data_IF_719796412189
#
_entry.id   IF_719796412189
#
_cell.length_a   1.000
_cell.length_b   1.000
_cell.length_c   1.000
_cell.angle_alpha   90.00
_cell.angle_beta   90.00
_cell.angle_gamma   90.00
#
_symmetry.space_group_name_H-M   'P 1'
#
loop_
_entity.id
_entity.type
_entity.pdbx_description
1 polymer ?
#
# COMPACT_ATOMS: atom_id res chain seq x y z
N UNK A 1 38.83 -1.51 -61.98
CA UNK A 1 39.11 -1.16 -60.56
C UNK A 1 38.12 0.12 -60.48
N UNK A 2 36.79 0.04 -60.23
CA UNK A 2 35.46 0.38 -59.80
C UNK A 2 34.85 0.39 -58.47
N UNK A 3 35.37 1.10 -57.95
CA UNK A 3 34.08 1.10 -56.36
C UNK A 3 32.83 1.97 -56.20
N UNK A 4 31.61 1.10 -56.46
CA UNK A 4 30.40 2.06 -56.10
C UNK A 4 30.01 1.06 -54.98
N UNK A 5 30.02 1.84 -53.73
CA UNK A 5 28.77 1.90 -52.55
C UNK A 5 28.88 3.18 -51.77
N UNK A 6 29.01 4.40 -52.09
CA UNK A 6 28.55 5.44 -51.47
C UNK A 6 27.36 5.39 -51.49
N UNK A 7 26.45 4.76 -50.25
CA UNK A 7 25.49 5.35 -49.30
C UNK A 7 25.21 6.69 -49.71
N UNK A 8 24.51 7.28 -50.53
CA UNK A 8 23.23 8.42 -50.60
C UNK A 8 22.70 8.68 -49.85
N UNK A 9 22.71 9.65 -48.76
CA UNK A 9 21.96 10.19 -48.07
C UNK A 9 20.57 10.70 -48.47
N UNK A 10 19.67 9.79 -48.86
CA UNK A 10 18.63 10.62 -49.12
C UNK A 10 17.98 12.38 -48.50
N UNK A 11 18.32 13.02 -49.35
CA UNK A 11 18.14 13.95 -49.17
C UNK A 11 16.43 14.53 -49.10
N UNK A 12 15.94 13.67 -49.45
CA UNK A 12 14.38 14.29 -49.68
C UNK A 12 13.06 14.31 -48.15
N UNK A 13 13.86 14.01 -47.37
CA UNK A 13 13.11 14.43 -46.17
C UNK A 13 12.55 15.61 -45.46
N UNK A 14 11.61 16.39 -45.97
CA UNK A 14 11.15 17.70 -45.90
C UNK A 14 11.63 17.86 -43.87
N UNK A 15 11.79 19.23 -44.10
CA UNK A 15 12.01 20.04 -42.53
C UNK A 15 10.70 19.38 -41.58
N UNK A 16 9.56 19.63 -41.84
CA UNK A 16 8.51 18.96 -41.13
C UNK A 16 8.01 17.54 -41.20
N UNK A 17 8.99 16.55 -41.59
CA UNK A 17 8.99 15.30 -41.73
C UNK A 17 10.11 14.85 -40.51
N UNK A 18 11.19 15.58 -40.18
CA UNK A 18 12.29 15.64 -39.35
C UNK A 18 11.85 16.31 -37.66
N UNK A 19 10.90 17.39 -37.99
CA UNK A 19 10.42 17.78 -36.94
C UNK A 19 9.49 16.88 -35.77
N UNK A 20 8.81 15.96 -36.90
CA UNK A 20 7.94 14.94 -36.49
C UNK A 20 8.60 13.64 -36.05
N UNK A 21 9.45 13.75 -36.39
CA UNK A 21 10.55 12.53 -35.49
C UNK A 21 10.90 12.61 -34.48
N UNK A 22 11.23 13.80 -33.79
CA UNK A 22 12.10 14.24 -32.95
C UNK A 22 10.77 14.26 -31.85
N UNK A 23 9.71 15.01 -32.08
CA UNK A 23 8.56 14.63 -31.47
C UNK A 23 7.56 13.57 -30.92
N UNK A 24 8.04 12.86 -31.75
CA UNK A 24 7.14 11.09 -31.00
C UNK A 24 8.71 10.47 -30.34
N UNK A 25 9.68 10.74 -30.72
CA UNK A 25 10.79 10.41 -29.70
C UNK A 25 10.97 10.92 -28.50
N UNK A 26 10.41 12.03 -28.54
CA UNK A 26 9.78 13.01 -27.15
C UNK A 26 8.78 12.62 -25.99
N UNK A 27 7.95 12.23 -26.68
CA UNK A 27 6.91 11.28 -26.57
C UNK A 27 6.95 10.38 -25.95
N UNK A 28 8.04 9.44 -26.41
CA UNK A 28 8.00 7.68 -26.23
C UNK A 28 8.73 7.78 -25.16
N UNK A 29 10.05 8.85 -24.95
CA UNK A 29 10.54 8.96 -23.50
C UNK A 29 10.28 9.34 -22.29
N UNK A 30 8.69 10.62 -22.59
CA UNK A 30 8.12 10.70 -21.98
C UNK A 30 6.98 9.54 -20.94
N UNK A 31 6.51 9.28 -21.79
CA UNK A 31 5.73 8.17 -21.47
C UNK A 31 5.30 7.43 -20.28
N UNK A 32 6.66 6.74 -20.30
CA UNK A 32 6.64 5.81 -18.83
C UNK A 32 6.43 7.04 -17.99
N UNK A 33 6.93 8.13 -17.75
CA UNK A 33 7.18 9.05 -16.40
C UNK A 33 5.32 9.42 -16.46
N UNK A 34 4.72 9.74 -17.75
CA UNK A 34 3.42 9.93 -17.92
C UNK A 34 2.66 8.16 -16.98
N UNK A 35 2.91 7.47 -17.82
CA UNK A 35 1.56 6.30 -16.70
C UNK A 35 2.37 5.99 -15.45
N UNK A 36 3.69 5.99 -14.96
CA UNK A 36 3.98 6.33 -13.35
C UNK A 36 3.24 7.64 -12.84
N UNK A 37 3.24 8.79 -13.36
CA UNK A 37 2.77 10.06 -12.49
C UNK A 37 1.40 9.79 -12.46
N UNK A 38 0.55 9.47 -13.43
CA UNK A 38 -0.71 8.94 -13.56
C UNK A 38 -1.01 7.73 -12.07
N UNK A 39 -0.26 7.11 -12.28
CA UNK A 39 -0.56 5.74 -11.44
C UNK A 39 -0.48 6.38 -10.00
N UNK A 40 0.24 7.31 -9.79
CA UNK A 40 0.85 7.72 -8.13
C UNK A 40 0.05 8.96 -8.06
N UNK A 41 -0.57 9.74 -8.68
CA UNK A 41 -1.02 11.10 -8.71
C UNK A 41 -0.26 12.24 -8.46
N UNK A 42 1.12 12.20 -8.68
CA UNK A 42 1.77 13.00 -8.21
C UNK A 42 3.40 12.76 -9.69
N UNK A 43 4.12 13.79 -9.80
CA UNK A 43 4.47 14.25 -11.33
C UNK A 43 6.23 13.45 -10.86
N UNK A 44 6.37 12.47 -11.51
CA UNK A 44 7.75 11.48 -11.81
C UNK A 44 8.14 11.75 -13.19
N UNK A 45 9.73 11.76 -12.96
CA UNK A 45 10.46 11.32 -14.24
C UNK A 45 11.51 9.91 -14.13
N UNK A 46 10.94 8.68 -14.81
CA UNK A 46 11.56 7.82 -15.42
C UNK A 46 12.84 8.38 -16.04
N UNK A 47 13.93 8.00 -15.70
CA UNK A 47 15.22 7.99 -16.26
C UNK A 47 15.75 7.47 -17.48
N UNK A 48 15.47 6.05 -17.31
CA UNK A 48 15.85 4.75 -17.89
C UNK A 48 15.56 5.01 -19.59
N UNK A 49 14.37 5.58 -19.70
CA UNK A 49 13.92 5.75 -21.17
C UNK A 49 14.87 6.49 -22.16
N UNK A 50 15.61 7.47 -21.10
CA UNK A 50 16.52 8.54 -22.23
C UNK A 50 17.90 7.90 -22.45
N UNK A 51 17.71 6.78 -22.31
CA UNK A 51 18.97 5.94 -22.84
C UNK A 51 19.00 5.26 -23.91
N UNK A 52 17.92 4.67 -24.73
CA UNK A 52 17.34 4.27 -25.67
C UNK A 52 17.50 4.62 -26.93
N UNK A 53 17.75 6.07 -27.17
CA UNK A 53 17.81 6.71 -28.48
C UNK A 53 19.20 6.68 -29.03
N UNK A 54 20.35 6.05 -27.46
CA UNK A 54 21.69 6.27 -27.58
C UNK A 54 22.16 4.78 -27.99
N UNK A 55 21.48 3.67 -27.33
CA UNK A 55 21.45 2.60 -27.30
C UNK A 55 20.98 1.76 -28.81
N UNK A 56 19.90 2.24 -29.42
CA UNK A 56 19.13 1.77 -30.13
C UNK A 56 20.25 1.51 -31.55
N UNK A 57 21.04 2.58 -31.60
CA UNK A 57 21.72 3.06 -33.30
C UNK A 57 22.90 1.94 -32.75
N UNK A 58 22.97 1.48 -31.69
CA UNK A 58 24.79 0.92 -31.72
C UNK A 58 24.16 -0.67 -31.28
N UNK A 59 23.29 -0.85 -31.00
CA UNK A 59 22.67 -2.57 -31.07
C UNK A 59 22.08 -2.49 -32.33
N UNK A 60 22.26 -3.95 -32.57
CA UNK A 60 21.57 -5.28 -33.57
C UNK A 60 19.73 -4.50 -33.41
N UNK A 61 19.08 -4.51 -34.16
CA UNK A 61 17.54 -4.72 -33.90
C UNK A 61 17.03 -5.17 -33.13
N UNK A 62 17.14 -7.10 -32.82
CA UNK A 62 16.79 -7.87 -32.22
C UNK A 62 17.13 -7.96 -30.82
N UNK A 63 18.87 -7.31 -30.51
CA UNK A 63 19.43 -7.18 -29.14
C UNK A 63 18.66 -6.04 -28.38
N UNK A 64 17.82 -4.78 -29.34
CA UNK A 64 17.79 -3.28 -28.88
C UNK A 64 16.22 -3.89 -28.51
N UNK A 65 15.73 -4.77 -29.51
CA UNK A 65 13.91 -5.22 -28.89
C UNK A 65 13.70 -5.78 -27.65
N UNK A 66 15.13 -6.94 -27.16
CA UNK A 66 15.41 -7.72 -26.26
C UNK A 66 15.65 -6.86 -25.19
N UNK A 67 16.11 -5.52 -24.90
CA UNK A 67 16.18 -4.91 -24.00
C UNK A 67 15.27 -4.17 -23.57
N UNK A 68 14.43 -3.49 -24.62
CA UNK A 68 13.46 -3.03 -24.68
C UNK A 68 12.01 -3.85 -23.51
N UNK A 69 12.14 -5.05 -24.09
CA UNK A 69 11.07 -5.96 -23.96
C UNK A 69 11.42 -6.74 -22.21
N UNK A 70 13.21 -6.75 -22.32
CA UNK A 70 12.89 -7.13 -20.16
C UNK A 70 13.04 -5.61 -19.50
N UNK A 71 12.99 -4.06 -19.89
CA UNK A 71 13.01 -3.42 -19.11
C UNK A 71 11.32 -2.92 -19.16
N UNK A 72 10.49 -3.32 -19.98
CA UNK A 72 8.92 -3.14 -20.27
C UNK A 72 8.20 -4.15 -18.69
N UNK A 73 9.29 -5.69 -18.91
CA UNK A 73 8.78 -6.30 -17.53
C UNK A 73 9.68 -5.59 -15.91
N UNK A 74 10.45 -5.11 -16.10
CA UNK A 74 11.24 -4.63 -15.01
C UNK A 74 9.99 -3.10 -14.49
N UNK A 75 9.96 -2.76 -15.81
CA UNK A 75 9.04 -1.17 -15.14
C UNK A 75 7.77 -1.34 -14.71
N UNK A 76 6.87 -2.99 -15.27
CA UNK A 76 6.01 -3.43 -14.45
C UNK A 76 5.94 -3.84 -13.20
N UNK A 77 7.07 -4.60 -13.30
CA UNK A 77 7.45 -5.16 -11.82
C UNK A 77 7.32 -4.08 -10.99
N UNK A 78 8.01 -2.79 -11.41
CA UNK A 78 8.45 -1.79 -10.38
C UNK A 78 7.23 -1.11 -9.85
N UNK A 79 5.94 -1.16 -11.17
CA UNK A 79 5.05 -0.37 -10.37
C UNK A 79 4.02 -0.97 -9.65
N UNK A 80 4.12 -2.55 -9.53
CA UNK A 80 3.14 -3.36 -8.73
C UNK A 80 4.23 -3.47 -7.53
N UNK A 81 5.28 -3.47 -7.17
CA UNK A 81 6.26 -3.39 -6.23
C UNK A 81 5.95 -2.00 -5.27
N UNK A 82 5.78 -0.64 -6.06
CA UNK A 82 5.08 0.13 -5.80
C UNK A 82 4.18 0.41 -5.42
N UNK A 83 2.95 0.04 -5.56
CA UNK A 83 1.74 -0.73 -4.99
C UNK A 83 1.99 -1.84 -3.57
N UNK A 84 2.89 -1.91 -3.20
CA UNK A 84 3.27 -3.42 -1.98
C UNK A 84 2.85 -4.45 -2.48
N UNK A 85 2.45 -4.51 -3.80
CA UNK A 85 2.59 -6.11 -4.19
C UNK A 85 3.85 -6.89 -4.75
N UNK A 86 3.97 -7.67 -4.08
CA UNK A 86 5.38 -8.45 -4.19
C UNK A 86 5.46 -9.54 -4.93
N UNK A 87 6.62 -9.88 -5.37
CA UNK A 87 6.44 -11.21 -6.38
C UNK A 87 5.46 -12.05 -6.12
N UNK A 88 5.87 -12.79 -5.18
CA UNK A 88 4.66 -13.81 -4.94
C UNK A 88 3.47 -13.80 -4.44
N UNK A 89 3.26 -12.50 -4.58
CA UNK A 89 1.56 -11.75 -4.94
C UNK A 89 1.13 -11.67 -6.26
N UNK A 90 2.13 -11.86 -6.91
CA UNK A 90 1.57 -11.19 -8.97
C UNK A 90 0.77 -12.41 -8.91
N UNK A 91 0.89 -13.62 -8.59
CA UNK A 91 -0.24 -14.65 -9.14
C UNK A 91 -1.62 -14.16 -9.03
N UNK A 92 -1.58 -14.67 -8.07
CA UNK A 92 -2.72 -14.11 -6.60
C UNK A 92 -3.49 -12.92 -7.41
N UNK A 93 -2.28 -11.59 -7.46
CA UNK A 93 -3.33 -10.12 -8.00
C UNK A 93 -3.73 -10.40 -9.57
N UNK A 94 -3.25 -11.17 -10.41
CA UNK A 94 -3.41 -11.32 -11.56
C UNK A 94 -4.87 -12.04 -12.12
N UNK A 95 -4.66 -13.35 -11.09
CA UNK A 95 -5.76 -14.26 -11.35
C UNK A 95 -7.43 -14.11 -10.28
N UNK A 96 -7.24 -13.36 -9.11
CA UNK A 96 -8.06 -12.57 -8.46
C UNK A 96 -8.73 -11.11 -9.22
N UNK A 97 -7.32 -10.49 -9.30
CA UNK A 97 -8.17 -8.91 -9.74
C UNK A 97 -8.63 -9.07 -11.67
N UNK A 98 -8.00 -9.54 -12.14
CA UNK A 98 -8.19 -10.15 -13.23
C UNK A 98 -9.71 -10.27 -14.16
N UNK A 99 -10.36 -11.55 -13.06
CA UNK A 99 -11.23 -11.67 -12.95
C UNK A 99 -12.44 -10.94 -12.36
N UNK A 100 -12.07 -10.38 -11.49
CA UNK A 100 -13.36 -9.56 -10.54
C UNK A 100 -13.39 -8.03 -10.94
N UNK A 101 -12.19 -7.67 -11.96
CA UNK A 101 -12.15 -5.74 -12.10
C UNK A 101 -13.10 -5.35 -13.24
N UNK A 102 -12.83 -4.13 -12.73
CA UNK A 102 -14.60 -3.80 -13.20
C UNK A 102 -13.90 -3.15 -14.46
N UNK A 103 -14.72 -2.97 -16.01
CA UNK A 103 -14.40 -3.09 -17.48
C UNK A 103 -13.67 -2.07 -17.76
N UNK A 104 -13.42 -0.73 -16.41
CA UNK A 104 -12.94 0.18 -17.46
C UNK A 104 -11.39 0.15 -16.98
N UNK A 105 -11.23 -0.55 -15.50
CA UNK A 105 -9.73 -1.28 -15.37
C UNK A 105 -9.29 -2.18 -16.59
N UNK A 106 -9.95 -3.07 -16.80
CA UNK A 106 -9.52 -3.96 -17.85
C UNK A 106 -9.18 -3.00 -19.02
N UNK A 107 -9.80 -1.92 -19.84
CA UNK A 107 -10.18 -1.49 -20.79
C UNK A 107 -8.27 -0.62 -20.51
N UNK A 108 -8.37 0.09 -19.59
CA UNK A 108 -7.29 0.50 -19.23
C UNK A 108 -5.87 -0.17 -19.12
N UNK A 109 -6.37 -1.33 -18.49
CA UNK A 109 -4.47 -2.27 -18.77
C UNK A 109 -4.24 -2.94 -20.02
N UNK A 110 -5.96 -3.03 -20.46
CA UNK A 110 -5.52 -3.19 -22.10
C UNK A 110 -4.83 -2.07 -23.01
N UNK A 111 -5.68 -0.94 -22.99
CA UNK A 111 -4.80 0.13 -23.76
C UNK A 111 -3.24 0.88 -23.37
N UNK A 112 -2.77 0.28 -21.73
CA UNK A 112 -1.25 0.58 -21.60
C UNK A 112 -0.49 -0.49 -22.33
N UNK A 113 -0.84 -1.49 -21.92
CA UNK A 113 -0.11 -2.93 -22.70
C UNK A 113 0.14 -2.57 -24.52
N UNK A 114 -1.42 -2.13 -25.10
CA UNK A 114 -1.38 -1.76 -26.66
C UNK A 114 0.04 -0.88 -26.53
N UNK A 115 -0.28 0.25 -26.00
CA UNK A 115 0.58 1.55 -26.12
C UNK A 115 1.88 1.30 -25.47
N UNK A 116 2.50 0.60 -24.64
CA UNK A 116 3.70 0.10 -24.28
C UNK A 116 4.36 -1.18 -25.46
N UNK A 117 3.32 -1.77 -25.95
CA UNK A 117 3.77 -2.78 -26.96
C UNK A 117 4.23 -1.81 -27.97
N UNK A 118 3.84 -1.00 -28.61
CA UNK A 118 3.36 -0.13 -29.69
C UNK A 118 5.20 0.86 -29.27
N UNK A 119 5.48 1.27 -27.87
CA UNK A 119 7.05 1.46 -27.64
C UNK A 119 8.02 0.43 -28.14
N UNK A 120 7.64 -0.73 -27.32
CA UNK A 120 9.06 -1.63 -27.37
C UNK A 120 9.12 -1.94 -28.93
N UNK A 121 8.35 -2.46 -30.33
CA UNK A 121 8.04 -2.68 -31.03
C UNK A 121 8.54 -1.28 -32.48
N UNK A 122 8.50 0.14 -31.95
CA UNK A 122 8.98 0.88 -32.44
C UNK A 122 10.51 1.43 -33.17
N UNK A 123 10.67 1.28 -33.78
CA UNK A 123 12.49 1.53 -34.64
C UNK A 123 12.60 3.17 -34.66
N UNK A 124 12.12 4.26 -33.79
CA UNK A 124 11.65 5.52 -34.04
C UNK A 124 12.96 5.99 -33.69
N UNK A 125 13.73 5.68 -32.68
CA UNK A 125 15.15 6.18 -32.77
C UNK A 125 15.89 6.30 -33.16
N UNK A 126 15.98 5.12 -34.02
CA UNK A 126 16.64 4.69 -35.17
C UNK A 126 17.09 5.99 -35.94
N UNK A 127 16.09 6.82 -36.64
CA UNK A 127 16.43 7.40 -37.28
C UNK A 127 16.39 8.93 -36.69
N UNK A 128 16.42 9.05 -35.47
CA UNK A 128 17.30 10.19 -34.75
C UNK A 128 18.29 11.06 -34.81
N UNK A 129 18.85 11.99 -34.89
CA UNK A 129 19.60 12.64 -35.22
C UNK A 129 20.84 12.07 -34.27
N UNK A 130 22.32 12.07 -34.19
CA UNK A 130 23.72 12.30 -33.48
C UNK A 130 23.57 13.43 -32.25
N UNK A 131 22.76 14.33 -32.56
CA UNK A 131 23.03 15.42 -31.49
C UNK A 131 21.80 15.38 -30.42
N UNK A 132 20.53 14.83 -30.73
CA UNK A 132 19.33 14.25 -30.21
C UNK A 132 19.86 13.50 -28.92
N UNK A 133 20.64 12.48 -29.52
CA UNK A 133 20.84 11.07 -28.93
C UNK A 133 21.77 11.26 -28.29
N UNK A 134 22.84 12.45 -27.97
CA UNK A 134 24.12 12.84 -27.12
C UNK A 134 23.50 13.43 -26.22
N UNK A 135 22.24 14.58 -26.63
CA UNK A 135 21.70 15.14 -25.71
C UNK A 135 20.53 14.54 -24.47
N UNK A 136 19.69 13.46 -25.18
CA UNK A 136 19.59 12.58 -24.07
C UNK A 136 20.05 12.08 -23.05
N UNK A 137 21.15 11.08 -24.02
CA UNK A 137 21.58 10.61 -23.13
C UNK A 137 22.92 11.63 -21.73
N UNK A 138 23.09 12.97 -22.19
CA UNK A 138 23.13 13.78 -21.08
C UNK A 138 22.15 14.28 -19.85
N UNK A 139 21.27 14.46 -20.75
CA UNK A 139 20.22 14.14 -19.61
C UNK A 139 20.10 13.09 -18.74
N UNK A 140 19.64 12.36 -18.95
CA UNK A 140 19.76 10.98 -18.41
C UNK A 140 21.11 10.65 -17.51
N UNK A 141 21.89 10.78 -18.08
CA UNK A 141 23.58 10.99 -17.07
C UNK A 141 23.44 11.77 -15.71
N UNK A 142 23.08 13.24 -16.34
CA UNK A 142 23.04 14.34 -15.51
C UNK A 142 22.00 13.72 -14.34
N UNK A 143 20.67 13.45 -14.92
CA UNK A 143 19.62 13.26 -14.02
C UNK A 143 20.41 11.67 -12.60
N UNK A 144 20.86 11.21 -13.07
CA UNK A 144 21.42 10.01 -12.56
C UNK A 144 22.36 10.40 -11.47
N UNK A 145 22.97 10.77 -11.88
CA UNK A 145 24.35 11.50 -11.26
C UNK A 145 23.43 12.53 -9.89
N UNK A 146 22.19 13.46 -10.39
CA UNK A 146 21.92 14.21 -9.15
C UNK A 146 20.82 13.57 -8.27
N UNK A 147 20.53 12.34 -8.37
CA UNK A 147 19.61 11.56 -8.01
C UNK A 147 20.84 11.02 -6.71
N UNK A 148 21.90 10.35 -7.10
CA UNK A 148 23.07 9.62 -6.23
C UNK A 148 22.98 10.71 -5.78
N UNK A 149 23.63 11.80 -5.64
CA UNK A 149 24.36 13.14 -4.80
C UNK A 149 23.61 13.57 -3.68
N UNK A 150 21.67 13.62 -4.32
CA UNK A 150 20.93 13.77 -3.27
C UNK A 150 20.81 12.57 -2.23
N UNK A 151 21.34 11.44 -2.54
CA UNK A 151 21.06 10.49 -1.68
C UNK A 151 22.46 10.43 -0.53
N UNK A 152 23.89 10.81 -1.39
CA UNK A 152 24.77 11.06 -0.51
C UNK A 152 24.73 12.43 0.78
N UNK A 153 24.68 13.44 0.26
CA UNK A 153 24.10 14.82 0.85
C UNK A 153 22.99 14.26 2.15
N UNK A 154 22.17 13.71 2.55
CA UNK A 154 21.60 13.15 3.28
C UNK A 154 20.14 14.19 3.24
N UNK A 155 19.67 14.63 2.07
CA UNK A 155 19.00 16.35 2.13
C UNK A 155 17.59 15.74 1.99
N UNK A 156 17.46 15.15 3.27
CA UNK A 156 16.29 14.79 3.76
C UNK A 156 15.27 13.95 2.65
N UNK A 157 14.02 13.57 2.70
CA UNK A 157 13.40 13.21 1.95
C UNK A 157 12.69 14.69 1.37
N UNK A 158 13.37 15.27 0.23
CA UNK A 158 13.32 15.93 -0.73
C UNK A 158 12.51 15.50 -1.87
N UNK A 159 11.31 15.74 -2.01
CA UNK A 159 10.34 16.07 -3.17
C UNK A 159 10.75 15.09 -4.35
N UNK A 160 11.56 16.04 -4.67
CA UNK A 160 12.62 16.33 -5.91
C UNK A 160 13.23 14.50 -6.14
N UNK A 161 14.02 14.30 -5.35
CA UNK A 161 14.47 13.11 -5.37
C UNK A 161 13.53 11.68 -5.75
N UNK A 162 12.62 11.56 -4.82
CA UNK A 162 11.74 10.41 -4.67
C UNK A 162 10.48 11.20 -6.12
N UNK A 163 10.80 11.98 -7.00
CA UNK A 163 9.97 12.14 -7.87
C UNK A 163 10.94 11.33 -9.48
N UNK A 164 12.33 11.55 -8.81
CA UNK A 164 12.83 10.70 -10.03
C UNK A 164 13.20 9.17 -9.89
N UNK A 165 13.06 8.61 -11.21
CA UNK A 165 12.33 7.33 -10.66
C UNK A 165 13.51 6.78 -11.87
N UNK A 166 14.36 5.46 -11.48
CA UNK A 166 14.99 4.54 -11.83
C UNK A 166 14.35 2.67 -11.59
N UNK A 167 13.23 2.47 -12.73
CA UNK A 167 12.94 1.19 -12.51
C UNK A 167 13.48 -0.25 -12.34
N UNK A 168 14.84 -0.55 -13.11
CA UNK A 168 15.36 -1.45 -12.99
C UNK A 168 16.54 -1.55 -11.78
N UNK A 169 16.60 -0.90 -10.94
CA UNK A 169 17.40 -1.17 -9.71
C UNK A 169 16.50 -1.48 -8.49
N UNK A 170 15.17 -0.82 -8.64
CA UNK A 170 14.14 -1.39 -7.92
C UNK A 170 13.66 -2.58 -8.26
N UNK A 171 13.15 -3.08 -9.41
CA UNK A 171 12.73 -4.35 -9.47
C UNK A 171 13.79 -5.56 -8.89
N UNK A 172 15.24 -4.85 -9.33
CA UNK A 172 15.72 -6.34 -8.88
C UNK A 172 16.29 -6.29 -7.71
N UNK A 173 15.99 -4.87 -7.04
CA UNK A 173 16.08 -5.24 -5.52
C UNK A 173 14.76 -6.29 -4.97
N UNK A 174 13.62 -5.61 -5.15
CA UNK A 174 12.44 -6.75 -5.11
C UNK A 174 12.49 -8.33 -5.93
N UNK A 175 12.65 -8.21 -6.72
CA UNK A 175 13.11 -9.78 -7.44
C UNK A 175 14.00 -10.83 -6.60
N UNK A 176 15.20 -9.85 -6.13
CA UNK A 176 16.52 -10.66 -5.30
C UNK A 176 16.73 -10.70 -4.21
N UNK A 177 16.33 -9.32 -3.31
CA UNK A 177 16.74 -9.01 -2.31
C UNK A 177 15.52 -8.95 -1.36
N UNK A 178 13.88 -8.84 -1.70
CA UNK A 178 12.45 -9.19 -0.36
C UNK A 178 12.40 -10.65 -0.36
N UNK A 179 13.02 -11.60 -1.73
CA UNK A 179 12.38 -12.79 -1.81
C UNK A 179 13.19 -14.04 -0.73
N UNK A 180 14.58 -13.20 -0.60
CA UNK A 180 15.73 -13.41 0.34
C UNK A 180 15.15 -14.07 1.93
N UNK A 181 14.38 -12.90 1.82
CA UNK A 181 13.78 -12.25 3.62
C UNK A 181 12.82 -13.86 4.20
N UNK A 182 12.31 -15.20 2.62
CA UNK A 182 11.60 -15.73 3.70
C UNK A 182 11.82 -16.95 4.84
N UNK A 183 11.95 -15.99 5.98
CA UNK A 183 12.03 -17.10 7.41
C UNK A 183 10.84 -18.07 6.86
N UNK A 184 10.53 -18.91 6.83
CA UNK A 184 9.82 -20.09 6.75
C UNK A 184 9.37 -20.71 7.91
N UNK A 185 9.97 -19.95 9.39
CA UNK A 185 9.87 -20.57 10.47
C UNK A 185 8.78 -20.10 10.96
N UNK A 186 7.88 -19.13 10.92
CA UNK A 186 7.02 -18.01 11.49
C UNK A 186 5.13 -18.44 10.28
N UNK A 187 5.31 -19.29 9.52
CA UNK A 187 4.11 -19.65 9.09
C UNK A 187 3.61 -20.53 9.74
N UNK A 188 1.67 -20.27 10.10
CA UNK A 188 0.68 -21.37 10.45
C UNK A 188 0.03 -20.57 11.74
N UNK A 189 -0.33 -21.65 12.41
CA UNK A 189 -1.19 -20.78 13.63
C UNK A 189 -0.62 -19.65 14.51
N UNK A 190 -0.50 -19.51 15.62
CA UNK A 190 -0.07 -18.31 16.22
C UNK A 190 -1.17 -18.56 17.40
N UNK A 191 -0.10 -18.12 18.62
CA UNK A 191 -0.49 -18.22 20.03
C UNK A 191 -0.57 -17.18 20.57
N UNK A 192 -0.17 -16.00 19.79
CA UNK A 192 0.07 -14.64 20.41
C UNK A 192 -1.31 -14.08 20.71
N UNK A 193 -1.30 -13.23 21.37
CA UNK A 193 -2.65 -12.49 22.00
C UNK A 193 -2.93 -12.10 20.64
N UNK A 194 -3.79 -12.63 19.60
CA UNK A 194 -4.50 -11.93 18.68
C UNK A 194 -6.15 -11.95 18.70
N UNK A 195 -6.90 -11.17 18.38
CA UNK A 195 -8.29 -11.16 18.92
C UNK A 195 -9.29 -12.42 18.60
N UNK A 196 -9.19 -12.96 17.43
CA UNK A 196 -9.36 -14.30 17.20
C UNK A 196 -8.76 -15.88 18.96
N UNK A 197 -8.00 -15.28 19.34
CA UNK A 197 -7.42 -16.34 20.37
C UNK A 197 -8.26 -15.25 21.65
N UNK A 198 -7.97 -13.96 21.87
CA UNK A 198 -9.18 -13.49 23.21
C UNK A 198 -10.57 -13.75 23.05
N UNK A 199 -11.29 -14.07 21.67
CA UNK A 199 -12.67 -14.05 22.06
C UNK A 199 -13.01 -15.66 22.32
N UNK A 200 -12.03 -16.52 21.42
CA UNK A 200 -11.86 -18.03 22.27
C UNK A 200 -11.65 -18.47 23.40
N UNK A 201 -11.21 -17.70 23.75
CA UNK A 201 -11.22 -17.89 25.34
C UNK A 201 -11.96 -17.02 26.14
N UNK A 202 -13.03 -16.74 25.54
CA UNK A 202 -14.26 -15.63 26.72
C UNK A 202 -15.08 -15.99 27.19
N UNK A 203 -15.33 -16.71 28.37
CA UNK A 203 -16.80 -16.99 29.02
C UNK A 203 -17.77 -16.54 28.49
N UNK A 204 -17.79 -15.38 28.35
CA UNK A 204 -19.28 -14.31 28.22
C UNK A 204 -18.47 -12.84 27.15
N UNK A 205 -19.24 -13.10 25.73
CA UNK A 205 -19.62 -12.03 24.35
C UNK A 205 -20.18 -11.00 24.99
N UNK A 206 -19.67 -9.24 24.65
CA UNK A 206 -20.85 -8.29 24.54
C UNK A 206 -21.51 -8.58 23.27
N UNK A 207 -22.33 -7.74 23.79
CA UNK A 207 -23.75 -7.74 22.18
C UNK A 207 -23.01 -7.12 21.30
N UNK A 208 -22.11 -5.74 21.35
CA UNK A 208 -21.20 -5.21 20.35
C UNK A 208 -19.67 -5.58 20.66
N UNK A 209 -18.78 -5.65 19.48
CA UNK A 209 -17.74 -6.34 19.16
C UNK A 209 -17.06 -5.92 18.24
N UNK A 210 -16.17 -4.99 19.00
CA UNK A 210 -15.02 -3.81 17.66
C UNK A 210 -13.55 -3.85 17.69
N UNK A 211 -13.33 -4.71 16.22
CA UNK A 211 -12.27 -5.15 16.05
C UNK A 211 -11.51 -3.89 14.96
N UNK A 212 -10.43 -2.91 15.20
CA UNK A 212 -9.95 -1.72 14.89
C UNK A 212 -8.39 -2.39 14.60
N UNK A 213 -8.04 -3.08 13.35
CA UNK A 213 -6.40 -3.21 12.49
C UNK A 213 -5.84 -1.77 12.51
N UNK A 214 -5.39 -1.21 13.14
CA UNK A 214 -4.14 0.18 13.02
C UNK A 214 -3.21 -0.07 12.05
N UNK A 215 -3.09 0.82 10.72
CA UNK A 215 -1.78 1.06 9.97
C UNK A 215 -0.88 1.24 10.24
N UNK A 216 0.45 0.57 10.10
CA UNK A 216 1.78 1.04 10.98
C UNK A 216 1.45 2.09 12.24
N UNK A 217 0.72 1.37 13.01
CA UNK A 217 1.39 1.56 13.95
C UNK A 217 2.00 0.98 15.23
N UNK A 218 2.97 1.46 15.79
CA UNK A 218 3.87 0.99 16.29
C UNK A 218 4.20 1.64 18.00
N UNK A 219 4.64 1.67 18.91
CA UNK A 219 4.78 2.40 20.11
C UNK A 219 6.44 1.65 20.72
N UNK A 220 6.73 2.23 21.73
CA UNK A 220 7.91 1.76 22.94
C UNK A 220 7.12 1.51 23.90
N UNK A 221 7.47 0.71 24.97
CA UNK A 221 7.03 0.41 25.75
C UNK A 221 6.16 1.40 26.45
N UNK A 222 7.20 2.14 26.46
CA UNK A 222 7.18 3.70 27.53
C UNK A 222 5.75 4.56 27.30
N UNK A 223 5.87 4.64 25.70
CA UNK A 223 4.41 5.40 25.08
C UNK A 223 3.24 4.56 24.59
N UNK A 224 3.46 3.37 25.15
CA UNK A 224 2.08 2.28 25.09
C UNK A 224 1.51 2.70 26.78
N UNK A 225 2.36 2.81 27.70
CA UNK A 225 2.20 2.55 28.71
C UNK A 225 1.41 4.32 29.35
N UNK A 226 1.73 4.94 28.87
CA UNK A 226 1.42 6.69 28.39
C UNK A 226 -0.08 6.85 27.87
N UNK A 227 -0.08 6.26 26.77
CA UNK A 227 -1.45 6.37 25.68
C UNK A 227 -2.24 5.18 26.56
N UNK A 228 -1.91 4.30 26.87
CA UNK A 228 -2.79 3.88 28.20
C UNK A 228 -3.50 4.41 29.54
N UNK A 229 -2.12 5.36 30.07
CA UNK A 229 -3.01 6.47 31.14
C UNK A 229 -3.58 7.16 30.74
N UNK A 230 -3.37 7.46 29.51
CA UNK A 230 -4.46 9.00 28.70
C UNK A 230 -5.39 8.41 28.60
N UNK A 231 -5.98 7.05 27.84
CA UNK A 231 -7.44 6.83 27.84
C UNK A 231 -8.08 6.31 29.41
N UNK A 232 -7.61 6.16 30.07
CA UNK A 232 -8.18 5.67 31.74
C UNK A 232 -8.52 7.15 31.95
N UNK A 233 -7.20 8.16 31.89
CA UNK A 233 -7.35 9.20 32.99
C UNK A 233 -8.89 10.00 31.89
N UNK A 234 -8.79 9.74 30.71
CA UNK A 234 -10.59 10.19 29.98
C UNK A 234 -11.69 8.91 30.14
N UNK A 235 -11.68 8.55 30.83
CA UNK A 235 -12.57 7.67 31.67
C UNK A 235 -13.12 6.08 31.02
N UNK A 236 -11.86 5.55 30.02
CA UNK A 236 -12.16 4.35 28.90
C UNK A 236 -11.48 3.69 29.95
N UNK A 237 -12.21 2.32 30.03
CA UNK A 237 -11.73 1.36 30.67
C UNK A 237 -11.04 0.15 30.02
N UNK A 238 -9.54 0.43 30.37
CA UNK A 238 -8.51 -0.43 29.36
C UNK A 238 -8.75 -2.32 29.91
N UNK A 239 -9.12 -2.87 29.73
CA UNK A 239 -8.74 -4.31 30.21
C UNK A 239 -7.28 -4.72 30.41
N UNK A 240 -6.84 -4.74 29.24
CA UNK A 240 -5.36 -5.29 28.88
C UNK A 240 -4.80 -4.66 27.79
N UNK A 241 -3.53 -4.24 27.30
CA UNK A 241 -2.82 -3.78 26.78
C UNK A 241 -1.96 -4.03 26.41
N UNK A 242 -1.02 -4.44 25.26
CA UNK A 242 0.79 -5.07 24.89
C UNK A 242 1.12 -5.25 23.62
N UNK A 243 2.05 -5.62 23.71
CA UNK A 243 2.50 -6.66 21.78
C UNK A 243 2.10 -7.64 21.37
N UNK A 244 1.95 -7.62 20.57
CA UNK A 244 2.06 -9.38 19.74
C UNK A 244 3.08 -9.40 18.66
N UNK A 245 3.37 -10.54 18.23
CA UNK A 245 4.28 -10.24 17.56
C UNK A 245 3.93 -9.88 15.68
N UNK A 246 4.58 -9.60 14.63
CA UNK A 246 4.27 -9.12 12.96
C UNK A 246 4.93 -9.46 12.14
N UNK A 247 4.83 -10.22 11.09
CA UNK A 247 5.00 -10.41 9.76
C UNK A 247 4.42 -9.66 8.74
N UNK A 248 5.51 -9.13 8.45
CA UNK A 248 5.31 -9.00 6.62
C UNK A 248 4.10 -7.55 6.53
N UNK A 249 2.87 -7.67 5.71
CA UNK A 249 2.61 -6.69 4.94
C UNK A 249 1.12 -6.45 5.89
N UNK A 250 0.11 -5.47 5.53
CA UNK A 250 -0.97 -5.49 6.27
C UNK A 250 -1.94 -6.19 6.04
N UNK A 251 -2.49 -6.98 5.09
CA UNK A 251 -2.81 -8.16 4.44
C UNK A 251 -2.31 -9.09 5.46
N UNK A 252 -1.28 -9.57 5.97
CA UNK A 252 -0.82 -10.12 6.89
C UNK A 252 -1.41 -10.14 7.99
N UNK A 253 -0.90 -8.73 8.59
CA UNK A 253 -1.58 -7.99 9.89
C UNK A 253 -2.76 -8.67 10.35
N UNK A 254 -4.04 -8.24 8.67
CA UNK A 254 -5.60 -8.34 9.32
C UNK A 254 -5.64 -10.23 9.20
N UNK A 255 -4.97 -10.79 8.44
CA UNK A 255 -5.12 -12.20 8.68
C UNK A 255 -4.52 -13.07 10.07
N UNK A 256 -3.71 -11.96 10.63
CA UNK A 256 -2.95 -12.42 11.88
C UNK A 256 -4.28 -12.17 13.04
N UNK A 257 -4.93 -11.44 13.21
CA UNK A 257 -6.07 -10.94 13.88
C UNK A 257 -7.11 -11.62 13.99
N UNK A 258 -8.16 -11.70 12.40
CA UNK A 258 -8.87 -12.96 11.82
C UNK A 258 -8.68 -14.42 12.00
N UNK A 259 -7.85 -14.59 12.10
CA UNK A 259 -7.49 -15.92 11.86
C UNK A 259 -6.76 -16.75 12.49
N UNK A 260 -6.01 -15.69 13.42
CA UNK A 260 -4.73 -16.46 14.71
C UNK A 260 -3.71 -17.26 13.72
N UNK A 261 -3.41 -16.99 12.06
CA UNK A 261 -2.50 -17.29 11.43
C UNK A 261 -1.65 -16.18 11.26
N UNK A 262 -0.29 -16.73 10.98
CA UNK A 262 0.72 -16.16 9.85
C UNK A 262 0.83 -16.89 8.34
N UNK A 263 0.65 -16.28 7.45
CA UNK A 263 -0.06 -16.66 6.18
C UNK A 263 1.42 -16.21 5.00
N UNK A 264 1.85 -17.10 4.25
CA UNK A 264 2.47 -16.62 3.26
C UNK A 264 1.87 -15.84 1.89
N UNK A 265 1.61 -14.72 1.72
CA UNK A 265 0.56 -14.21 0.26
C UNK A 265 1.18 -14.90 -1.06
N UNK A 266 0.80 -15.50 -1.77
CA UNK A 266 1.34 -16.81 -2.91
C UNK A 266 -0.03 -17.51 -4.11
N UNK A 267 0.53 -18.10 -5.08
CA UNK A 267 -0.36 -18.09 -5.83
C UNK A 267 -0.70 -19.67 -4.82
N UNK A 268 -0.68 -19.84 -4.02
CA UNK A 268 -1.46 -21.45 -3.25
C UNK A 268 -2.33 -20.68 -1.85
N UNK A 269 -2.18 -19.55 -1.65
CA UNK A 269 -2.92 -18.72 -0.59
C UNK A 269 -4.65 -18.81 -1.11
N UNK A 270 -5.14 -19.83 -0.08
CA UNK A 270 -6.49 -19.92 -0.38
C UNK A 270 -7.95 -19.73 1.03
N UNK A 271 -7.36 -18.79 1.41
CA UNK A 271 -8.62 -18.02 2.29
C UNK A 271 -9.86 -19.13 2.29
N UNK A 272 -10.45 -19.51 1.26
CA UNK A 272 -11.84 -20.48 1.74
C UNK A 272 -11.42 -21.30 2.54
N UNK A 273 -10.13 -22.11 2.63
CA UNK A 273 -9.94 -23.19 3.27
C UNK A 273 -9.45 -22.92 4.56
N UNK A 274 -9.29 -21.56 5.23
CA UNK A 274 -9.09 -20.59 6.82
C UNK A 274 -10.04 -20.52 7.17
N UNK A 275 -11.21 -19.97 6.00
CA UNK A 275 -12.46 -19.14 6.91
C UNK A 275 -13.22 -19.78 7.91
N UNK A 276 -13.59 -20.77 8.32
CA UNK A 276 -14.50 -21.39 8.84
C UNK A 276 -13.83 -21.22 10.79
N UNK A 277 -12.30 -21.07 10.26
CA UNK A 277 -11.60 -20.88 11.58
C UNK A 277 -11.76 -19.37 12.43
N UNK A 278 -11.90 -18.90 11.58
CA UNK A 278 -11.37 -17.27 11.57
C UNK A 278 -12.63 -16.30 12.05
N UNK A 279 -12.62 -14.88 12.77
CA UNK A 279 -13.36 -14.39 13.79
C UNK A 279 -14.36 -14.05 12.98
N UNK A 280 -15.07 -13.68 11.77
CA UNK A 280 -16.35 -13.69 10.76
C UNK A 280 -17.12 -14.85 11.20
N UNK A 281 -16.31 -15.80 10.56
CA UNK A 281 -17.57 -17.48 10.82
C UNK A 281 -17.26 -17.87 12.36
N UNK A 282 -16.51 -17.55 13.37
CA UNK A 282 -16.65 -17.70 14.89
C UNK A 282 -17.91 -16.88 15.20
N UNK A 283 -18.11 -15.12 14.72
CA UNK A 283 -19.05 -14.43 15.09
C UNK A 283 -20.33 -14.40 14.87
N UNK A 284 -20.59 -15.16 13.41
CA UNK A 284 -21.58 -15.63 12.67
C UNK A 284 -22.15 -16.65 13.69
N UNK A 285 -21.30 -17.79 13.91
CA UNK A 285 -21.68 -19.42 14.77
C UNK A 285 -22.29 -18.50 16.26
N UNK A 286 -21.93 -17.35 16.44
CA UNK A 286 -22.30 -17.14 18.03
C UNK A 286 -23.87 -15.77 17.92
N UNK A 287 -24.33 -15.78 16.62
CA UNK A 287 -25.36 -14.96 16.01
C UNK A 287 -24.99 -13.43 16.42
N UNK A 288 -23.71 -13.02 15.70
CA UNK A 288 -23.31 -11.72 15.40
C UNK A 288 -23.43 -11.20 14.30
N UNK A 289 -24.33 -9.93 13.34
CA UNK A 289 -24.58 -9.75 12.50
C UNK A 289 -22.66 -9.18 12.22
N UNK A 290 -22.21 -9.62 10.68
CA UNK A 290 -20.65 -8.89 11.18
C UNK A 290 -20.63 -8.09 9.74
N UNK A 291 -19.54 -7.21 10.05
CA UNK A 291 -19.65 -5.62 8.91
C UNK A 291 -17.95 -5.47 9.15
N UNK A 292 -17.64 -5.22 7.90
CA UNK A 292 -16.07 -4.80 7.38
C UNK A 292 -16.61 -3.16 6.83
N UNK A 293 -15.37 -2.67 7.38
CA UNK A 293 -15.35 -0.93 6.76
C UNK A 293 -13.52 -0.90 6.74
N UNK A 294 -13.64 -0.24 5.63
CA UNK A 294 -12.39 0.28 5.21
C UNK A 294 -12.03 1.33 4.28
N UNK A 295 -11.39 2.72 4.54
CA UNK A 295 -11.08 4.23 4.08
C UNK A 295 -10.78 4.08 2.61
N UNK A 296 -10.65 2.80 1.70
CA UNK A 296 -9.72 2.67 0.76
C UNK A 296 -10.64 1.95 -0.35
N UNK A 297 -10.06 1.85 -1.49
CA UNK A 297 -10.40 1.00 -2.59
C UNK A 297 -10.78 -0.82 -2.42
N UNK A 298 -11.30 -1.48 -2.61
CA UNK A 298 -11.75 -2.79 -2.33
C UNK A 298 -11.04 -3.73 -3.05
N UNK A 299 -10.16 -2.89 -4.14
CA UNK A 299 -9.45 -3.66 -5.13
C UNK A 299 -8.14 -4.20 -4.62
N UNK A 300 -7.57 -3.04 -3.81
CA UNK A 300 -6.70 -3.11 -2.88
C UNK A 300 -6.31 -4.75 -1.81
N UNK A 301 -5.53 -5.08 -2.32
CA UNK A 301 -5.59 -6.66 -2.08
C UNK A 301 -6.52 -7.74 -2.09
N UNK A 302 -7.71 -7.33 -3.11
CA UNK A 302 -8.64 -8.01 -3.49
C UNK A 302 -9.31 -8.26 -2.20
N UNK A 303 -9.35 -7.23 -1.36
CA UNK A 303 -10.30 -7.23 -0.16
C UNK A 303 -11.67 -7.82 -0.85
N UNK A 304 -12.18 -7.25 -1.07
CA UNK A 304 -13.72 -7.48 -1.73
C UNK A 304 -14.01 -9.05 -2.10
N UNK A 305 -13.17 -9.79 -2.26
CA UNK A 305 -12.76 -11.37 -2.45
C UNK A 305 -12.47 -11.82 -1.04
N UNK A 306 -11.72 -11.30 -0.30
CA UNK A 306 -10.51 -11.86 0.48
C UNK A 306 -11.74 -12.09 1.64
N UNK A 307 -12.52 -10.73 1.92
CA UNK A 307 -12.92 -10.21 2.69
C UNK A 307 -14.38 -11.47 2.71
N UNK A 308 -15.17 -11.54 1.85
CA UNK A 308 -15.89 -12.24 1.32
C UNK A 308 -15.39 -13.76 1.97
N UNK A 309 -14.81 -14.59 1.30
CA UNK A 309 -13.75 -15.85 1.72
C UNK A 309 -13.86 -16.19 2.89
N UNK A 310 -13.59 -14.74 3.74
CA UNK A 310 -13.50 -15.10 5.55
C UNK A 310 -14.74 -14.81 6.19
N UNK A 311 -15.80 -14.96 5.18
CA UNK A 311 -17.36 -14.50 5.82
C UNK A 311 -17.75 -13.45 6.62
N UNK A 312 -16.99 -11.74 5.80
CA UNK A 312 -17.36 -10.53 6.24
C UNK A 312 -18.52 -10.51 4.96
N UNK A 313 -19.88 -10.52 5.15
CA UNK A 313 -20.62 -10.07 3.90
C UNK A 313 -21.02 -8.50 3.62
N UNK A 314 -21.35 -7.87 4.82
CA UNK A 314 -21.19 -6.54 4.81
C UNK A 314 -20.00 -5.81 4.94
N UNK A 315 -19.57 -5.76 3.60
CA UNK A 315 -18.15 -4.77 3.89
C UNK A 315 -18.42 -3.65 3.07
N UNK A 316 -17.81 -1.94 3.45
CA UNK A 316 -18.05 -1.03 2.93
C UNK A 316 -17.15 -0.40 2.76
N UNK A 317 -16.57 0.15 1.03
CA UNK A 317 -15.35 0.77 0.72
C UNK A 317 -15.46 2.13 0.62
N UNK A 318 -14.28 3.02 0.64
CA UNK A 318 -14.46 3.71 -0.14
C UNK A 318 -15.53 4.23 -1.17
N UNK A 319 -15.54 3.40 -2.33
CA UNK A 319 -16.87 3.56 -3.02
C UNK A 319 -18.30 3.58 -2.18
N UNK A 320 -18.54 3.33 -1.34
CA UNK A 320 -19.90 3.08 -0.48
C UNK A 320 -20.00 4.18 0.09
N UNK A 321 -19.14 5.15 0.80
CA UNK A 321 -18.27 5.93 1.37
C UNK A 321 -18.50 7.07 0.93
N UNK A 322 -18.93 7.90 -0.31
CA UNK A 322 -18.16 8.85 -1.27
C UNK A 322 -18.36 10.15 -0.64
N UNK A 323 -19.09 10.01 0.32
CA UNK A 323 -19.74 11.70 0.90
C UNK A 323 -18.86 12.16 2.17
N UNK A 324 -18.52 11.07 2.62
CA UNK A 324 -17.20 10.86 3.72
C UNK A 324 -16.05 12.15 3.45
N UNK A 325 -15.13 12.46 4.03
CA UNK A 325 -14.17 13.30 3.81
C UNK A 325 -13.20 12.58 3.73
N UNK A 326 -12.19 12.82 2.30
CA UNK A 326 -11.14 11.86 2.45
C UNK A 326 -9.55 12.98 2.72
N UNK A 327 -8.91 11.97 3.43
CA UNK A 327 -7.55 12.68 3.47
C UNK A 327 -6.40 12.13 2.95
N UNK A 328 -5.39 13.11 2.82
CA UNK A 328 -3.99 13.02 1.86
C UNK A 328 -3.52 12.09 2.40
N UNK A 329 -2.82 11.23 1.18
CA UNK A 329 -1.66 10.43 1.64
C UNK A 329 -0.91 9.78 0.08
N UNK A 330 -0.20 8.72 0.30
CA UNK A 330 -0.29 7.92 -0.74
C UNK A 330 -1.17 7.48 -1.43
N UNK A 331 -1.55 6.71 -0.49
CA UNK A 331 -3.87 6.18 -0.78
C UNK A 331 -4.51 7.64 -0.03
N UNK A 332 -5.22 8.04 -1.25
CA UNK A 332 -5.92 8.92 -0.98
C UNK A 332 -7.08 8.05 -0.46
N UNK A 333 -7.61 8.40 0.51
CA UNK A 333 -8.57 7.79 1.33
C UNK A 333 -9.89 8.36 1.79
N UNK A 334 -10.99 8.03 2.76
CA UNK A 334 -11.89 8.63 3.73
C UNK A 334 -10.87 8.62 4.96
N UNK A 335 -10.88 9.70 5.60
CA UNK A 335 -10.47 9.66 7.00
C UNK A 335 -10.89 8.69 8.04
N UNK A 336 -10.11 8.03 8.44
CA UNK A 336 -10.08 7.62 9.92
C UNK A 336 -11.14 7.76 10.90
N UNK A 337 -11.22 8.99 11.17
CA UNK A 337 -11.90 9.44 11.97
C UNK A 337 -13.47 9.49 11.42
N UNK A 338 -14.22 9.33 10.27
CA UNK A 338 -14.70 9.50 9.27
C UNK A 338 -15.20 7.98 9.01
N UNK A 339 -14.10 7.28 8.61
CA UNK A 339 -14.26 5.50 8.93
C UNK A 339 -15.28 5.22 10.19
N UNK A 340 -14.35 5.54 11.15
CA UNK A 340 -14.57 4.87 12.47
C UNK A 340 -16.37 5.46 12.72
N UNK A 341 -16.54 7.30 12.83
CA UNK A 341 -17.96 7.27 13.40
C UNK A 341 -19.02 6.50 11.94
N UNK A 342 -18.89 6.23 10.83
CA UNK A 342 -19.64 5.47 10.04
C UNK A 342 -19.75 4.09 10.74
N UNK A 343 -18.67 3.33 10.66
CA UNK A 343 -18.41 1.77 11.05
C UNK A 343 -19.36 2.25 12.20
N UNK A 344 -19.44 2.76 13.66
CA UNK A 344 -19.76 2.38 14.95
C UNK A 344 -21.20 2.72 14.81
N UNK A 345 -21.75 4.00 13.71
CA UNK A 345 -23.23 4.23 13.07
C UNK A 345 -24.08 3.11 12.86
N UNK A 346 -23.42 1.83 11.70
CA UNK A 346 -23.78 0.74 10.95
C UNK A 346 -24.25 -0.51 12.42
N UNK A 347 -23.38 -0.84 13.31
CA UNK A 347 -23.64 -1.54 14.32
C UNK A 347 -24.67 -1.00 15.64
N UNK A 348 -24.94 0.72 15.65
CA UNK A 348 -25.79 1.27 16.33
C UNK A 348 -27.00 0.41 17.03
N UNK A 349 -27.20 0.09 15.90
CA UNK A 349 -29.05 -0.83 16.37
C UNK A 349 -29.22 -2.16 15.90
N UNK A 350 -28.09 -2.83 15.53
CA UNK A 350 -28.02 -3.95 15.72
C UNK A 350 -28.28 -4.71 17.27
N UNK A 351 -29.41 -6.15 17.25
CA UNK A 351 -28.90 -6.60 18.79
C UNK A 351 -27.69 -7.24 19.14
N UNK A 352 -26.83 -7.62 17.92
CA UNK A 352 -25.42 -8.43 18.44
C UNK A 352 -24.63 -8.19 16.84
N UNK A 353 -23.65 -7.77 17.33
CA UNK A 353 -22.29 -7.19 15.86
C UNK A 353 -21.35 -7.05 15.73
N UNK A 354 -20.56 -7.49 15.39
CA UNK A 354 -19.01 -7.85 15.26
C UNK A 354 -18.68 -6.33 14.10
N UNK A 355 -18.02 -5.26 14.48
CA UNK A 355 -16.93 -4.53 13.58
C UNK A 355 -16.08 -4.88 13.06
N UNK A 356 -15.25 -4.81 12.04
CA UNK A 356 -14.07 -5.14 11.71
C UNK A 356 -14.00 -3.49 11.15
N UNK A 357 -12.85 -2.67 11.35
CA UNK A 357 -12.05 -1.75 10.46
C UNK A 357 -10.68 -1.91 10.51
N UNK A 358 -10.01 -1.40 9.15
CA UNK A 358 -9.03 -1.36 9.07
C UNK A 358 -8.70 0.21 8.69
N UNK A 359 -7.45 0.96 9.80
CA UNK A 359 -7.54 2.35 9.23
C UNK A 359 -6.85 2.40 8.11
N UNK A 360 -6.19 3.85 7.36
CA UNK A 360 -5.69 3.88 6.15
C UNK A 360 -4.31 5.19 6.51
N UNK A 361 -5.16 6.01 7.10
CA UNK A 361 -4.42 7.41 7.34
C UNK A 361 -2.89 7.56 8.10
N UNK A 362 -2.81 6.67 8.75
CA UNK A 362 -1.05 6.77 9.18
C UNK A 362 -0.12 6.26 8.26
N UNK A 363 -0.40 5.60 6.73
CA UNK A 363 0.53 4.61 5.77
C UNK A 363 1.26 5.92 5.29
N UNK A 364 2.56 5.56 5.47
CA UNK A 364 3.58 5.97 5.22
C UNK A 364 4.26 6.49 3.60
N UNK A 365 4.61 7.81 3.45
CA UNK A 365 4.58 8.96 4.04
C UNK A 365 3.30 9.47 4.66
N UNK A 366 3.34 9.77 5.43
CA UNK A 366 2.45 10.68 6.37
C UNK A 366 2.41 12.41 5.35
N UNK A 367 1.39 12.87 4.97
CA UNK A 367 1.25 14.09 4.59
C UNK A 367 1.09 15.11 5.70
N UNK A 368 2.15 16.66 5.60
CA UNK A 368 2.13 17.08 6.52
C UNK A 368 0.88 17.77 7.26
N UNK A 369 -0.03 17.98 6.24
CA UNK A 369 -1.30 18.47 6.31
C UNK A 369 -1.95 17.64 7.47
N UNK A 370 -2.17 16.06 7.57
CA UNK A 370 -2.62 15.22 8.48
C UNK A 370 -2.15 15.32 10.09
N UNK A 371 -0.65 16.55 10.38
CA UNK A 371 -0.23 16.81 11.39
C UNK A 371 -0.88 17.84 12.17
N UNK A 372 -1.64 18.80 11.19
CA UNK A 372 -1.99 19.81 11.72
C UNK A 372 -3.24 20.20 11.86
N UNK A 373 -3.89 18.66 12.34
CA UNK A 373 -5.24 18.39 12.68
C UNK A 373 -5.90 19.16 13.61
N UNK A 374 -6.99 19.33 14.03
CA UNK A 374 -7.30 20.62 15.38
C UNK A 374 -7.16 19.37 16.30
N UNK A 375 -7.89 18.24 16.26
CA UNK A 375 -8.09 17.11 17.54
C UNK A 375 -6.68 15.78 17.33
N UNK A 376 -5.85 16.23 18.16
CA UNK A 376 -4.87 15.45 19.02
C UNK A 376 -4.70 14.75 20.25
N UNK A 377 -5.79 13.63 20.32
CA UNK A 377 -5.96 13.42 21.57
C UNK A 377 -4.60 12.59 22.08
N UNK A 378 -3.67 12.37 21.59
CA UNK A 378 -1.90 12.46 22.49
C UNK A 378 -1.06 13.01 22.32
N UNK A 379 -1.36 14.28 21.95
CA UNK A 379 -0.46 15.24 21.64
C UNK A 379 1.03 15.44 22.35
N UNK A 380 0.68 15.07 23.76
CA UNK A 380 1.68 15.55 25.04
C UNK A 380 2.35 14.12 25.35
N UNK A 381 2.14 13.22 23.96
CA UNK A 381 2.75 11.64 24.51
C UNK A 381 4.16 11.94 23.35
N UNK A 382 5.22 12.04 23.41
CA UNK A 382 6.35 12.05 22.50
C UNK A 382 6.34 11.20 21.31
N UNK A 383 6.31 11.20 20.27
CA UNK A 383 6.48 10.12 19.06
C UNK A 383 7.69 10.13 18.08
N UNK A 384 7.68 8.75 18.10
CA UNK A 384 9.31 8.16 17.30
C UNK A 384 9.20 8.77 15.70
N UNK A 385 7.42 8.96 15.14
CA UNK A 385 7.27 9.44 14.08
C UNK A 385 5.87 10.03 13.43
N UNK A 386 5.78 10.60 12.32
CA UNK A 386 4.53 11.01 11.81
C UNK A 386 3.22 10.05 12.05
N UNK A 387 3.65 8.57 11.73
CA UNK A 387 2.89 7.72 11.68
C UNK A 387 2.23 7.06 12.42
N UNK A 388 3.51 7.54 13.37
CA UNK A 388 2.57 7.07 15.07
C UNK A 388 1.32 7.93 15.55
N UNK A 389 1.73 9.60 15.57
CA UNK A 389 0.95 10.25 15.74
C UNK A 389 -0.12 10.55 14.84
N UNK A 390 -0.88 9.84 13.74
CA UNK A 390 -1.80 9.97 13.09
C UNK A 390 -2.02 8.39 13.71
N UNK A 391 -2.05 7.36 13.80
CA UNK A 391 -2.19 5.98 13.92
C UNK A 391 -2.53 6.16 15.93
N UNK A 392 -2.82 7.22 16.39
CA UNK A 392 -3.11 7.47 17.62
C UNK A 392 -4.05 8.41 18.17
N UNK A 393 -4.38 9.59 16.60
CA UNK A 393 -5.46 10.16 16.33
C UNK A 393 -6.76 8.75 16.26
N UNK A 394 -5.95 8.02 14.87
CA UNK A 394 -7.49 7.28 15.17
C UNK A 394 -7.74 6.32 16.50
N UNK A 395 -7.09 6.04 17.39
CA UNK A 395 -7.38 5.23 18.52
C UNK A 395 -8.44 6.20 19.61
N UNK A 396 -7.77 7.52 19.52
CA UNK A 396 -8.70 8.74 20.22
C UNK A 396 -9.54 8.91 19.90
N UNK A 397 -9.97 8.81 18.53
CA UNK A 397 -10.96 9.33 17.41
C UNK A 397 -12.04 7.72 17.79
N UNK A 398 -11.83 6.71 17.65
CA UNK A 398 -12.22 5.09 18.09
C UNK A 398 -12.85 5.25 19.70
N UNK A 399 -12.05 5.40 20.47
CA UNK A 399 -11.85 5.37 21.66
C UNK A 399 -13.33 6.44 22.57
N UNK A 400 -12.88 7.81 21.66
CA UNK A 400 -13.97 9.40 21.89
C UNK A 400 -15.34 8.78 21.24
N UNK A 401 -15.24 8.04 20.07
CA UNK A 401 -16.79 7.73 19.97
C UNK A 401 -17.90 6.45 20.44
N UNK A 402 -16.95 6.02 20.67
CA UNK A 402 -17.50 4.55 21.47
C UNK A 402 -17.92 5.21 22.97
N UNK A 403 -17.07 5.59 23.58
CA UNK A 403 -17.20 6.49 24.98
C UNK A 403 -19.16 7.73 24.57
N UNK A 404 -18.90 7.87 23.72
CA UNK A 404 -20.26 9.34 23.55
C UNK A 404 -21.68 7.95 22.90
N UNK A 405 -20.83 6.90 22.94
CA UNK A 405 -22.24 5.89 22.22
C UNK A 405 -22.89 5.16 23.20
N UNK A 406 -23.89 5.67 24.43
CA UNK A 406 -24.18 5.23 25.47
C UNK A 406 -25.28 4.11 25.16
N UNK A 407 -25.94 4.21 23.72
CA UNK A 407 -26.91 3.98 23.59
C UNK A 407 -26.82 1.93 22.92
N UNK A 408 -25.38 2.31 22.67
CA UNK A 408 -24.89 0.72 22.12
C UNK A 408 -24.64 -0.32 23.20
N UNK A 409 -25.00 0.08 24.69
CA UNK A 409 -24.87 -0.89 25.20
C UNK A 409 -23.79 -1.25 25.89
N UNK A 410 -23.62 -2.56 26.00
CA UNK A 410 -21.99 -2.80 26.49
C UNK A 410 -21.25 -3.02 25.52
N UNK A 411 -19.92 -2.99 24.67
CA UNK A 411 -19.18 -2.77 24.10
C UNK A 411 -17.77 -3.18 24.47
N UNK A 412 -17.32 -4.17 23.35
CA UNK A 412 -15.68 -3.94 23.90
C UNK A 412 -14.88 -3.92 22.66
N UNK A 413 -13.97 -2.93 22.25
CA UNK A 413 -12.65 -2.86 21.83
C UNK A 413 -11.69 -3.09 21.40
N UNK A 414 -11.30 -3.97 20.40
CA UNK A 414 -9.85 -4.47 20.26
C UNK A 414 -9.23 -3.80 19.60
N UNK A 415 -8.09 -2.91 19.22
CA UNK A 415 -7.53 -2.29 18.38
C UNK A 415 -5.96 -2.50 18.46
N UNK A 416 -5.24 -2.60 17.52
CA UNK A 416 -3.89 -3.59 17.21
C UNK A 416 -3.33 -3.17 15.95
N UNK A 417 -1.85 -2.52 15.87
CA UNK A 417 -1.39 -2.25 14.95
C UNK A 417 -1.09 -3.85 13.85
N UNK A 418 -1.30 -3.54 12.58
CA UNK A 418 -0.73 -4.37 11.45
C UNK A 418 0.81 -4.90 11.49
N UNK A 419 1.06 -3.81 11.35
CA UNK A 419 3.02 -3.44 11.37
C UNK A 419 3.68 -2.09 11.98
N UNK A 420 5.13 -2.21 12.20
CA UNK A 420 5.07 -1.11 12.31
C UNK A 420 6.10 -0.24 11.24
N UNK A 421 5.66 1.34 11.64
CA UNK A 421 6.14 1.99 10.30
C UNK A 421 7.22 1.83 9.91
N UNK A 422 7.41 1.79 8.37
CA UNK A 422 8.50 1.57 7.85
C UNK A 422 9.29 2.32 7.69
N UNK A 423 9.29 3.41 8.86
CA UNK A 423 10.57 4.72 8.73
C UNK A 423 11.06 4.07 10.20
N UNK A 424 10.80 3.79 11.24
CA UNK A 424 11.16 3.31 12.51
C UNK A 424 11.37 1.67 12.90
N UNK A 425 11.02 0.78 11.51
CA UNK A 425 11.33 -1.22 11.68
C UNK A 425 13.06 -1.15 12.05
N UNK A 426 13.66 -0.17 11.60
CA UNK A 426 14.68 -0.53 12.46
C UNK A 426 15.51 0.77 13.32
N UNK A 427 14.69 0.89 13.77
CA UNK A 427 15.37 1.71 15.09
C UNK A 427 15.09 0.79 16.49
N UNK A 428 16.13 1.35 17.10
CA UNK A 428 16.13 0.44 19.02
C UNK A 428 15.17 1.04 19.82
N UNK A 429 13.89 1.88 19.13
CA UNK A 429 13.14 2.99 20.22
C UNK A 429 11.91 1.52 20.06
N UNK A 430 11.87 0.62 18.77
CA UNK A 430 10.91 0.03 18.82
C UNK A 430 10.60 -1.53 19.22
N UNK A 431 10.03 -1.83 20.00
CA UNK A 431 10.13 -3.48 19.70
C UNK A 431 10.20 -4.37 18.86
N UNK A 432 11.40 -5.05 18.88
CA UNK A 432 11.65 -5.58 17.30
C UNK A 432 10.75 -6.64 17.26
N UNK A 433 9.98 -6.55 15.58
CA UNK A 433 9.40 -7.54 14.82
C UNK A 433 7.61 -7.32 15.94
N UNK A 434 6.93 -6.18 16.83
CA UNK A 434 6.51 -6.69 17.53
C UNK A 434 5.12 -5.47 17.11
N UNK A 435 3.94 -5.51 17.60
CA UNK A 435 3.21 -4.10 17.83
C UNK A 435 2.02 -3.99 19.10
N UNK A 436 1.80 -2.89 19.06
CA UNK A 436 1.14 -2.55 19.90
C UNK A 436 -0.20 -3.34 19.89
N UNK A 437 -1.11 -3.54 21.06
CA UNK A 437 -2.73 -4.31 21.45
C UNK A 437 -3.20 -3.29 22.53
N UNK A 438 -4.45 -2.98 22.19
CA UNK A 438 -4.80 -2.31 23.68
C UNK A 438 -6.56 -3.06 23.34
N UNK A 439 -7.37 -3.36 24.23
CA UNK A 439 -8.64 -4.23 24.99
C UNK A 439 -8.97 -2.64 26.16
N UNK A 440 -10.22 -2.68 25.34
CA UNK A 440 -11.03 -1.64 26.07
C UNK A 440 -12.69 -2.18 25.96
N UNK A 441 -12.79 -1.63 27.17
CA UNK A 441 -14.81 -2.14 27.40
C UNK A 441 -15.30 -0.78 27.22
N UNK A 442 -16.49 -0.48 26.99
CA UNK A 442 -17.61 0.54 26.83
C UNK A 442 -18.92 0.34 27.72
N UNK A 443 -19.33 0.88 28.61
CA UNK A 443 -20.79 0.95 28.99
C UNK A 443 -21.36 -0.45 29.30
N UNK A 444 -19.95 -1.15 29.80
CA UNK A 444 -20.33 -2.91 30.43
C UNK A 444 -20.54 -2.69 31.94
N UNK A 445 -21.60 -3.56 32.42
CA UNK A 445 -22.08 -3.35 33.81
C UNK A 445 -20.54 -4.41 34.75
N UNK A 446 -19.74 -4.59 35.53
CA UNK A 446 -19.16 -5.06 36.24
C UNK A 446 -20.17 -6.65 36.75
#
# INVERSE_FOLDING_TARGET
MSSPYTLQEDQSFSLQSKKFIYFRCFLWMLLPSIIWSFAFGRIYICIEPLFFPYMEKRLKPWLSLLIKTVWFFVFLISILANWNIRPNAYNFYFFTVMGNAPTPVLVTCFLFVAVMSFFVFSDIYRRSSLGFRKFALIIGVFLLILKSIMSMCDVGPTSLRKAIITPSPFAIKTLFLDDISSDKNFLGKTAEPTFLNHIKGAEKMPQKMVLMVVESWGESQASLVSVKKRLQRDGVKVLDSGFTDYHGSTMQGEIRELCSQYIKLDSGTNFSSVADNCVPAYMKNKGYEVFGVHGYQKMFYARDTVWKHLGIDNAYFQPEMRQLNTCPGPFAGICDEDMITFGIELIRHEDKAFLYMLSLSSHEPVASSMLETPTQYFRDIDAIGDSQIVARNAIGSMAATLSMSTDMGCTEAYIVGDHQPPSAVNSEQLPANQVPYMRMSFHCKE
#
